data_IF_966157122682
#
_entry.id   IF_966157122682
#
_cell.length_a   1.000
_cell.length_b   1.000
_cell.length_c   1.000
_cell.angle_alpha   90.00
_cell.angle_beta   90.00
_cell.angle_gamma   90.00
#
_symmetry.space_group_name_H-M   'P 1'
#
loop_
_entity.id
_entity.type
_entity.pdbx_description
1 polymer ?
#
# COMPACT_ATOMS: atom_id res chain seq x y z
N UNK A 1 -3.40 -10.66 4.63
CA UNK A 1 -2.11 -9.57 3.95
C UNK A 1 -2.49 -8.19 5.44
N UNK A 2 -1.06 -7.61 5.26
CA UNK A 2 -1.10 -6.51 6.02
C UNK A 2 -2.04 -5.33 6.01
N UNK A 3 -2.38 -5.04 6.84
CA UNK A 3 -3.24 -3.63 6.96
C UNK A 3 -2.51 -2.38 6.47
N UNK A 4 -1.21 -2.48 6.36
CA UNK A 4 -0.53 -1.38 5.87
C UNK A 4 0.24 -1.78 4.62
N UNK A 5 -0.56 -0.72 3.46
CA UNK A 5 0.02 -1.25 2.31
C UNK A 5 1.77 -1.53 2.29
N UNK A 6 2.13 -0.10 2.33
CA UNK A 6 3.91 0.01 2.70
C UNK A 6 4.39 -1.37 3.60
N UNK A 7 3.61 -2.12 4.51
CA UNK A 7 4.54 -3.04 5.11
C UNK A 7 4.25 -4.44 4.26
N UNK A 8 3.07 -4.62 3.49
CA UNK A 8 2.56 -5.48 2.69
C UNK A 8 3.57 -5.14 1.44
N UNK A 9 3.95 -4.45 0.60
CA UNK A 9 4.77 -3.95 -0.21
C UNK A 9 6.13 -4.62 0.07
N UNK A 10 6.65 -4.15 1.00
CA UNK A 10 8.09 -5.18 1.74
C UNK A 10 7.87 -6.48 2.04
N UNK A 11 7.11 -7.03 2.25
CA UNK A 11 7.00 -8.19 2.73
C UNK A 11 6.26 -8.90 1.21
N UNK A 12 5.77 -8.30 0.63
CA UNK A 12 5.91 -8.88 -1.26
C UNK A 12 6.97 -9.40 -2.31
N UNK A 13 7.87 -8.05 -1.66
CA UNK A 13 9.54 -7.34 -2.00
C UNK A 13 10.14 -8.89 -2.04
N UNK A 14 10.15 -8.90 -0.22
CA UNK A 14 10.78 -9.99 -0.21
C UNK A 14 10.92 -11.43 -0.70
N UNK A 15 9.32 -11.88 -0.57
CA UNK A 15 8.96 -13.08 -1.23
C UNK A 15 9.31 -13.25 -2.56
N UNK A 16 8.93 -12.37 -3.42
CA UNK A 16 9.06 -12.06 -5.16
C UNK A 16 10.72 -12.25 -5.36
N UNK A 17 11.71 -11.80 -4.11
CA UNK A 17 13.02 -11.59 -4.11
C UNK A 17 14.12 -13.18 -3.44
N UNK A 18 13.11 -13.28 -3.71
CA UNK A 18 13.47 -15.14 -2.22
C UNK A 18 14.19 -14.79 -1.12
N UNK A 19 14.22 -13.79 -0.74
CA UNK A 19 15.07 -13.50 0.58
C UNK A 19 14.36 -13.74 1.99
N UNK A 20 14.89 -14.49 2.98
CA UNK A 20 14.36 -15.32 3.81
C UNK A 20 14.39 -13.80 4.95
N UNK A 21 13.50 -13.91 5.43
CA UNK A 21 13.17 -12.63 6.60
C UNK A 21 12.27 -13.10 7.87
N UNK A 22 12.35 -12.97 8.96
CA UNK A 22 10.95 -13.43 10.03
C UNK A 22 10.54 -11.70 10.57
N UNK A 23 9.31 -12.00 10.69
CA UNK A 23 8.33 -10.85 11.37
C UNK A 23 8.32 -10.61 12.83
N UNK A 24 8.58 -9.36 12.86
CA UNK A 24 8.77 -8.51 14.65
C UNK A 24 7.53 -7.29 14.15
N UNK A 25 6.48 -7.86 15.21
CA UNK A 25 5.31 -6.95 15.43
C UNK A 25 6.05 -5.71 15.92
N UNK A 26 5.83 -4.63 15.48
CA UNK A 26 6.15 -3.64 16.39
C UNK A 26 4.67 -2.61 16.04
N UNK A 27 5.05 -1.52 16.51
CA UNK A 27 4.01 -0.26 16.55
C UNK A 27 4.84 1.28 15.84
N UNK A 28 4.16 1.94 15.70
CA UNK A 28 4.76 2.93 14.88
C UNK A 28 5.55 4.09 15.56
N UNK A 29 5.42 3.62 16.67
CA UNK A 29 6.52 4.79 18.15
C UNK A 29 7.67 4.25 18.00
N UNK A 30 7.87 2.97 18.21
CA UNK A 30 9.08 2.39 18.19
C UNK A 30 10.22 2.74 16.76
N UNK A 31 9.33 3.13 15.99
CA UNK A 31 10.26 3.04 14.52
C UNK A 31 10.93 4.27 13.96
N UNK A 32 12.44 3.76 13.72
CA UNK A 32 12.69 5.17 13.37
C UNK A 32 12.58 6.09 13.06
N UNK A 33 11.45 6.32 11.96
CA UNK A 33 10.83 7.52 11.09
C UNK A 33 9.66 7.91 11.78
N UNK A 34 8.84 7.04 13.21
CA UNK A 34 7.71 7.26 13.90
C UNK A 34 6.60 6.72 13.14
N UNK A 35 7.54 5.30 11.81
CA UNK A 35 6.09 4.35 10.75
C UNK A 35 6.72 3.33 10.23
N UNK A 36 5.63 2.98 9.79
CA UNK A 36 6.15 1.28 9.45
C UNK A 36 6.13 1.37 7.76
N UNK A 37 6.53 0.54 7.52
CA UNK A 37 7.78 -0.52 7.76
C UNK A 37 9.10 -0.09 8.05
N UNK A 38 9.99 -0.76 9.21
CA UNK A 38 10.97 -0.56 9.55
C UNK A 38 12.11 -2.16 9.13
N UNK A 39 13.08 -1.87 8.72
CA UNK A 39 13.68 -3.11 8.64
C UNK A 39 14.81 -3.42 9.76
N UNK A 40 15.47 -4.30 10.05
CA UNK A 40 16.64 -4.35 10.78
C UNK A 40 17.39 -5.68 9.64
N UNK A 41 18.89 -5.17 9.24
CA UNK A 41 19.29 -6.17 7.98
C UNK A 41 20.83 -5.76 9.02
N UNK A 42 21.84 -7.05 9.20
CA UNK A 42 23.22 -6.90 9.33
C UNK A 42 23.40 -5.88 10.45
N UNK A 43 22.73 -5.48 11.40
CA UNK A 43 22.78 -4.80 12.84
C UNK A 43 22.13 -3.03 12.23
N UNK A 44 21.85 -3.07 11.06
CA UNK A 44 21.54 -1.77 10.72
C UNK A 44 19.64 -1.90 10.58
N UNK A 45 19.52 -0.40 11.50
CA UNK A 45 17.76 -0.17 11.01
C UNK A 45 17.37 0.74 9.74
N UNK A 46 16.47 0.30 9.03
CA UNK A 46 16.41 1.29 7.47
C UNK A 46 14.62 1.21 7.69
N UNK A 47 14.75 2.63 7.31
CA UNK A 47 13.09 2.61 7.58
C UNK A 47 13.05 3.76 6.13
N UNK A 48 11.38 3.49 6.44
CA UNK A 48 10.69 4.07 4.87
C UNK A 48 11.00 2.85 3.78
N UNK A 49 9.81 2.50 3.00
CA UNK A 49 9.86 1.43 2.33
C UNK A 49 10.77 1.47 1.02
N UNK A 50 10.68 2.81 0.50
CA UNK A 50 12.07 3.14 -0.50
C UNK A 50 13.10 2.85 -0.58
N UNK A 51 13.61 3.40 1.05
CA UNK A 51 15.19 3.23 1.73
C UNK A 51 15.26 2.43 1.86
N UNK A 52 14.50 1.14 2.20
CA UNK A 52 14.61 -0.22 2.70
C UNK A 52 15.11 -1.28 0.87
N UNK A 53 13.81 -0.77 -0.05
CA UNK A 53 14.13 -1.57 -1.13
C UNK A 53 15.25 -1.12 -2.01
N UNK A 54 15.68 0.39 -1.31
CA UNK A 54 17.11 0.49 -2.27
C UNK A 54 17.76 0.29 -1.72
N UNK A 55 18.13 -0.55 -0.74
CA UNK A 55 19.23 -1.60 0.45
C UNK A 55 19.24 -2.85 -0.18
N UNK A 56 17.92 -3.49 -0.34
CA UNK A 56 18.33 -4.63 -0.56
C UNK A 56 17.91 -4.94 -2.03
N UNK A 57 17.82 -4.06 -3.03
CA UNK A 57 18.23 -4.18 -4.50
C UNK A 57 19.78 -4.33 -4.69
N UNK A 58 20.48 -3.46 -3.55
CA UNK A 58 22.30 -3.08 -4.06
C UNK A 58 22.92 -4.11 -2.67
N UNK A 59 21.97 -4.64 -1.93
CA UNK A 59 22.67 -5.66 -0.75
C UNK A 59 22.03 -7.78 -0.85
N UNK A 60 21.20 -8.07 -1.77
CA UNK A 60 20.31 -8.87 -2.03
C UNK A 60 20.29 -9.41 -3.12
N UNK A 61 18.32 -9.06 -3.78
CA UNK A 61 18.76 -8.73 -4.98
C UNK A 61 17.75 -7.96 -5.54
N UNK A 62 18.34 -7.21 -7.07
CA UNK A 62 17.62 -6.54 -7.71
C UNK A 62 16.40 -6.81 -8.70
N UNK A 63 15.35 -6.63 -8.18
CA UNK A 63 14.16 -7.00 -8.72
C UNK A 63 14.01 -6.33 -10.63
N UNK A 64 14.71 -5.34 -10.91
CA UNK A 64 14.39 -4.34 -11.90
C UNK A 64 15.97 -4.51 -12.45
N UNK A 65 16.95 -5.69 -12.57
CA UNK A 65 18.24 -5.63 -13.00
C UNK A 65 17.76 -5.36 -14.96
N UNK A 66 16.93 -6.40 -15.04
CA UNK A 66 16.30 -6.17 -16.61
C UNK A 66 15.70 -5.27 -17.47
N UNK A 67 15.60 -4.12 -16.18
CA UNK A 67 14.44 -3.20 -17.15
C UNK A 67 15.64 -2.05 -17.25
N UNK A 68 15.19 -1.66 -19.18
CA UNK A 68 15.81 -0.87 -19.59
C UNK A 68 15.26 0.65 -18.84
N UNK A 69 16.34 1.76 -19.41
CA UNK A 69 15.56 3.47 -18.71
C UNK A 69 14.39 3.92 -18.84
N UNK A 70 13.61 3.49 -20.09
CA UNK A 70 12.18 3.99 -20.20
C UNK A 70 11.43 3.02 -18.86
N UNK A 71 11.99 1.51 -19.13
CA UNK A 71 10.91 1.06 -18.14
C UNK A 71 11.08 1.28 -17.01
N UNK A 72 12.30 1.49 -16.28
CA UNK A 72 12.52 2.45 -14.62
C UNK A 72 11.99 3.27 -14.70
N UNK A 73 11.59 4.36 -16.23
CA UNK A 73 11.16 5.35 -15.75
C UNK A 73 9.46 5.64 -15.64
N UNK A 74 8.85 5.24 -16.64
CA UNK A 74 7.18 4.10 -16.33
C UNK A 74 7.14 3.47 -14.87
N UNK A 75 8.29 2.51 -14.22
CA UNK A 75 8.12 1.96 -13.06
C UNK A 75 8.14 2.95 -11.87
N UNK A 76 8.90 3.95 -11.99
CA UNK A 76 8.82 5.39 -11.55
C UNK A 76 7.70 5.81 -11.08
N UNK A 77 7.16 6.58 -12.45
CA UNK A 77 6.11 6.80 -12.70
C UNK A 77 4.62 6.30 -11.80
N UNK A 78 4.50 4.66 -12.22
CA UNK A 78 3.46 4.46 -11.39
C UNK A 78 3.52 4.44 -9.83
N UNK A 79 4.68 4.12 -9.51
CA UNK A 79 5.10 4.00 -8.29
C UNK A 79 4.53 5.56 -7.45
N UNK A 80 4.83 6.34 -7.70
CA UNK A 80 4.41 7.86 -7.28
C UNK A 80 2.80 7.57 -7.63
N UNK A 81 2.63 7.53 -8.41
CA UNK A 81 0.99 7.16 -8.65
C UNK A 81 -0.08 6.30 -7.29
N UNK A 82 0.55 5.40 -7.20
CA UNK A 82 -0.12 4.66 -6.10
C UNK A 82 0.07 4.79 -4.90
N UNK A 83 1.90 5.62 -4.52
CA UNK A 83 2.02 5.79 -3.63
C UNK A 83 2.02 7.12 -2.73
N UNK A 84 2.08 8.27 -3.73
CA UNK A 84 1.61 9.68 -3.50
C UNK A 84 -0.05 9.83 -4.14
N UNK A 85 0.07 9.23 -4.73
CA UNK A 85 -2.09 9.95 -5.10
C UNK A 85 -2.87 8.27 -4.83
N UNK A 86 -2.91 7.66 -4.99
CA UNK A 86 -3.95 6.78 -5.02
C UNK A 86 -3.91 5.98 -3.51
N UNK A 87 -2.98 6.11 -2.67
CA UNK A 87 -2.63 5.54 -1.20
C UNK A 87 -3.79 6.56 -0.59
N UNK A 88 -3.56 7.79 -0.77
CA UNK A 88 -4.16 9.15 -0.08
C UNK A 88 -6.30 8.92 -0.20
N UNK A 89 -6.44 8.61 -1.33
CA UNK A 89 -7.74 7.97 -1.54
C UNK A 89 -8.19 7.19 -0.48
N UNK A 90 -7.69 5.67 -0.88
CA UNK A 90 -7.45 4.65 0.28
C UNK A 90 -7.66 4.78 1.39
N UNK A 91 -6.80 6.11 2.01
CA UNK A 91 -6.63 5.79 3.12
C UNK A 91 -7.84 7.04 3.73
N UNK A 92 -8.50 7.70 2.94
CA UNK A 92 -9.44 8.44 2.66
C UNK A 92 -10.74 7.89 3.30
N UNK A 93 -11.21 6.49 2.38
CA UNK A 93 -11.56 5.78 2.38
C UNK A 93 -11.82 5.49 3.60
N UNK A 94 -10.60 4.64 4.48
CA UNK A 94 -10.90 4.02 5.52
C UNK A 94 -11.13 4.57 6.65
N UNK A 95 -10.46 6.19 6.81
CA UNK A 95 -10.33 6.67 8.21
C UNK A 95 -11.53 8.26 8.06
N UNK A 96 -12.16 8.71 6.62
CA UNK A 96 -12.81 9.91 6.97
C UNK A 96 -13.79 9.77 6.65
N UNK A 97 -14.12 8.68 5.09
CA UNK A 97 -15.41 8.67 4.49
C UNK A 97 -16.64 8.44 4.88
N UNK A 98 -16.63 7.56 5.42
CA UNK A 98 -17.81 6.69 6.64
C UNK A 98 -17.16 6.61 7.95
N UNK A 99 -18.38 6.38 8.97
CA UNK A 99 -18.08 6.20 9.83
C UNK A 99 -18.41 4.57 10.73
N UNK A 100 -19.26 3.44 9.56
CA UNK A 100 -19.05 2.72 9.54
C UNK A 100 -17.29 2.08 8.87
N UNK A 101 -16.98 2.55 8.19
CA UNK A 101 -15.31 2.33 7.78
C UNK A 101 -14.66 2.77 8.97
N UNK A 102 -14.77 3.89 9.94
CA UNK A 102 -13.99 4.01 10.48
C UNK A 102 -14.44 3.16 11.71
N UNK A 103 -15.63 2.47 11.84
CA UNK A 103 -15.37 1.21 13.05
C UNK A 103 -15.08 0.08 12.28
N UNK A 104 -14.89 -0.37 11.43
CA UNK A 104 -14.30 -1.73 10.70
C UNK A 104 -12.31 -1.56 11.29
N UNK A 105 -12.11 -0.05 10.51
CA UNK A 105 -10.94 -0.01 10.47
C UNK A 105 -10.02 -0.15 11.91
N UNK A 106 -10.95 1.16 12.77
CA UNK A 106 -10.20 0.96 14.13
C UNK A 106 -10.81 -0.23 14.87
N UNK A 107 -11.13 -1.63 14.46
CA UNK A 107 -11.32 -2.93 15.06
C UNK A 107 -10.13 -3.96 14.72
N UNK A 108 -9.19 -3.02 13.47
CA UNK A 108 -8.85 -4.08 12.59
C UNK A 108 -7.56 -3.50 13.07
N UNK A 109 -7.27 -2.31 13.21
CA UNK A 109 -6.05 -2.04 13.63
C UNK A 109 -5.86 -1.93 15.38
N UNK A 110 -6.88 -1.52 16.02
CA UNK A 110 -6.79 -1.28 17.27
C UNK A 110 -7.51 -2.07 18.18
N UNK A 111 -7.95 -3.43 17.77
CA UNK A 111 -9.00 -4.06 18.50
C UNK A 111 -8.07 -5.60 19.48
N UNK A 112 -6.85 -5.50 19.72
CA UNK A 112 -6.08 -6.08 20.69
C UNK A 112 -5.59 -4.97 21.61
N UNK A 113 -6.30 -4.23 21.90
CA UNK A 113 -6.17 -2.94 23.27
C UNK A 113 -7.65 -3.02 24.21
N UNK A 114 -7.67 -3.14 25.09
CA UNK A 114 -8.44 -2.70 25.89
C UNK A 114 -9.62 -1.82 25.59
N UNK A 115 -10.89 -1.66 25.71
CA UNK A 115 -11.84 -0.63 25.13
C UNK A 115 -11.71 0.63 25.20
N UNK A 116 -11.43 1.23 26.98
CA UNK A 116 -11.00 2.60 27.09
C UNK A 116 -10.00 3.19 26.34
N UNK A 117 -8.96 2.39 26.43
CA UNK A 117 -7.52 2.71 25.68
C UNK A 117 -6.98 2.61 24.20
N UNK A 118 -8.13 1.70 23.63
CA UNK A 118 -8.52 1.28 22.44
C UNK A 118 -9.13 3.35 21.72
N UNK A 119 -9.89 3.51 22.40
CA UNK A 119 -10.60 4.63 21.86
C UNK A 119 -10.45 5.61 21.57
N UNK A 120 -9.47 5.95 22.92
CA UNK A 120 -8.65 6.98 23.43
C UNK A 120 -7.75 6.84 22.27
N UNK A 121 -6.73 6.34 22.14
CA UNK A 121 -5.38 5.64 21.11
C UNK A 121 -6.46 6.01 19.59
N UNK A 122 -7.06 5.53 19.39
CA UNK A 122 -7.48 5.04 17.67
C UNK A 122 -8.17 6.47 17.60
N UNK A 123 -9.39 7.59 18.48
CA UNK A 123 -9.34 8.93 18.56
C UNK A 123 -7.93 9.80 17.77
N UNK A 124 -7.05 10.02 18.74
CA UNK A 124 -5.85 10.55 18.44
C UNK A 124 -5.40 10.11 17.25
N UNK A 125 -5.39 9.23 17.11
CA UNK A 125 -4.55 8.48 15.50
C UNK A 125 -5.68 8.74 14.30
N UNK A 126 -7.35 8.88 14.21
CA UNK A 126 -7.93 9.21 13.32
C UNK A 126 -7.93 10.82 13.13
N UNK A 127 -7.83 11.79 14.02
CA UNK A 127 -7.45 12.92 14.24
C UNK A 127 -6.35 13.50 13.22
N UNK A 128 -5.09 12.96 13.71
CA UNK A 128 -3.83 12.89 13.49
C UNK A 128 -3.87 12.52 11.75
N UNK A 129 -4.51 11.47 11.22
CA UNK A 129 -4.82 10.99 9.55
C UNK A 129 -5.15 11.95 9.10
N UNK A 130 -6.74 12.14 9.36
CA UNK A 130 -7.68 13.16 9.04
C UNK A 130 -6.42 14.90 8.76
N UNK A 131 -5.74 15.19 9.38
CA UNK A 131 -5.43 16.10 9.56
C UNK A 131 -4.34 16.24 8.06
N UNK A 132 -3.60 14.81 7.82
CA UNK A 132 -2.95 15.02 6.66
C UNK A 132 -3.43 14.82 5.80
N UNK A 133 -4.80 14.33 5.38
CA UNK A 133 -5.07 13.74 4.52
C UNK A 133 -5.67 15.12 3.91
N UNK A 134 -6.39 15.75 5.05
CA UNK A 134 -6.22 17.69 4.54
C UNK A 134 -5.37 17.94 4.34
N UNK A 135 -3.84 18.37 4.81
CA UNK A 135 -2.75 19.00 4.67
C UNK A 135 -2.24 18.38 2.88
N UNK A 136 -2.41 16.86 2.96
CA UNK A 136 -2.22 16.86 1.44
C UNK A 136 -3.19 17.37 0.27
N UNK A 137 -4.46 17.41 0.59
CA UNK A 137 -5.29 18.07 -0.48
C UNK A 137 -6.30 17.32 -0.75
N UNK A 138 -6.36 15.68 -0.53
CA UNK A 138 -7.35 15.45 -0.89
C UNK A 138 -8.89 15.10 -0.14
N UNK A 139 -7.88 15.23 1.04
CA UNK A 139 -9.63 16.01 2.14
C UNK A 139 -10.17 17.44 2.14
N UNK A 140 -9.85 17.94 1.17
CA UNK A 140 -10.83 19.14 0.80
C UNK A 140 -11.58 19.39 -0.11
N UNK A 141 -11.87 18.32 -1.38
CA UNK A 141 -12.30 17.40 -2.04
C UNK A 141 -13.79 17.09 -1.27
N UNK A 142 -15.04 17.18 -2.00
CA UNK A 142 -15.83 16.18 -1.88
C UNK A 142 -15.78 14.49 -1.87
N UNK A 143 -16.40 14.04 -1.76
CA UNK A 143 -15.88 12.29 -1.44
C UNK A 143 -16.58 11.74 -3.03
N UNK A 144 -17.22 12.42 -3.85
CA UNK A 144 -17.66 12.11 -5.82
C UNK A 144 -16.29 12.08 -5.88
N UNK A 145 -15.56 13.45 -5.55
CA UNK A 145 -14.41 14.12 -6.16
C UNK A 145 -12.93 13.31 -5.90
N UNK A 146 -13.18 12.65 -4.81
CA UNK A 146 -12.27 11.96 -4.18
C UNK A 146 -12.13 10.67 -4.70
N UNK A 147 -13.33 10.02 -5.27
CA UNK A 147 -13.78 8.77 -6.04
C UNK A 147 -12.83 8.70 -7.38
N UNK A 148 -13.79 10.22 -7.71
CA UNK A 148 -13.33 10.10 -9.17
C UNK A 148 -12.02 9.95 -9.38
N UNK A 149 -11.40 10.60 -8.60
CA UNK A 149 -9.87 10.63 -8.63
C UNK A 149 -9.29 9.17 -8.78
N UNK A 150 -9.81 8.50 -7.73
CA UNK A 150 -9.29 7.50 -7.63
C UNK A 150 -9.42 6.21 -8.50
N UNK A 151 -10.67 6.13 -9.27
CA UNK A 151 -11.19 6.15 -10.37
C UNK A 151 -9.99 6.13 -11.65
N UNK A 152 -10.12 7.37 -12.37
CA UNK A 152 -8.64 7.33 -13.15
C UNK A 152 -7.12 6.71 -12.88
N UNK A 153 -6.71 7.21 -11.26
CA UNK A 153 -5.87 5.97 -10.88
C UNK A 153 -6.00 4.21 -11.47
N UNK A 154 -6.97 3.71 -10.97
CA UNK A 154 -7.40 2.22 -11.37
C UNK A 154 -7.49 1.93 -12.80
N UNK A 155 -7.91 3.14 -13.63
CA UNK A 155 -8.18 2.75 -15.15
C UNK A 155 -6.75 3.09 -15.49
N UNK A 156 -5.52 3.94 -15.12
CA UNK A 156 -4.35 3.99 -15.31
C UNK A 156 -3.72 3.03 -14.96
N UNK A 157 -3.74 2.64 -13.87
CA UNK A 157 -2.86 1.61 -13.37
C UNK A 157 -3.48 -0.37 -14.61
N UNK A 158 -4.99 -0.53 -14.49
CA UNK A 158 -5.74 -1.30 -15.48
C UNK A 158 -5.16 -1.37 -17.08
N UNK A 159 -5.20 -0.34 -17.15
CA UNK A 159 -4.43 0.01 -19.07
C UNK A 159 -2.87 -0.30 -18.74
N UNK A 160 -2.22 0.21 -17.84
CA UNK A 160 -0.92 0.00 -17.92
C UNK A 160 -0.23 -1.89 -17.42
N UNK A 161 -1.22 -2.76 -16.81
CA UNK A 161 -1.02 -3.69 -16.75
C UNK A 161 -1.43 -4.50 -18.22
N UNK A 162 -3.11 -4.26 -18.45
CA UNK A 162 -3.42 -4.75 -19.81
C UNK A 162 -3.39 -6.50 -19.44
N UNK A 163 -3.54 -7.03 -20.59
CA UNK A 163 -2.91 -8.92 -20.45
C UNK A 163 -1.83 -9.12 -19.93
N UNK A 164 -1.16 -8.19 -19.53
CA UNK A 164 0.53 -8.82 -18.71
C UNK A 164 0.53 -9.21 -17.72
N UNK A 165 1.37 -10.53 -16.96
CA UNK A 165 1.62 -11.00 -15.87
C UNK A 165 1.51 -10.09 -14.68
N UNK A 166 2.21 -9.19 -15.07
CA UNK A 166 2.65 -8.11 -13.89
C UNK A 166 3.08 -7.01 -14.83
N UNK A 167 3.10 -5.86 -14.03
CA UNK A 167 3.63 -4.28 -14.93
C UNK A 167 4.03 -4.38 -15.98
N UNK A 168 5.38 -4.72 -15.86
CA UNK A 168 6.60 -4.76 -16.89
C UNK A 168 6.93 -5.92 -17.84
N UNK A 169 6.33 -6.89 -17.35
CA UNK A 169 6.12 -8.07 -18.62
C UNK A 169 5.90 -9.47 -17.89
N UNK A 170 6.80 -10.36 -17.84
CA UNK A 170 6.22 -11.84 -17.65
C UNK A 170 7.07 -11.97 -16.08
N UNK A 171 7.86 -10.63 -15.90
CA UNK A 171 8.74 -11.51 -14.29
C UNK A 171 8.21 -10.34 -13.38
N UNK A 172 8.26 -10.31 -11.66
CA UNK A 172 8.03 -9.65 -11.07
C UNK A 172 9.11 -8.58 -11.00
N UNK A 173 8.45 -7.41 -10.94
CA UNK A 173 9.31 -6.33 -10.35
C UNK A 173 9.16 -5.53 -9.22
N UNK A 174 10.24 -4.30 -8.89
CA UNK A 174 9.90 -3.35 -8.09
C UNK A 174 8.48 -2.41 -7.77
N UNK A 175 7.59 -2.58 -8.82
CA UNK A 175 6.21 -1.86 -9.14
C UNK A 175 5.86 -3.03 -8.68
N UNK A 176 5.33 -4.33 -9.07
CA UNK A 176 4.58 -5.24 -8.74
C UNK A 176 4.66 -5.29 -7.54
N UNK A 177 5.50 -5.08 -6.26
CA UNK A 177 5.56 -5.38 -4.86
C UNK A 177 4.86 -3.93 -4.31
N UNK A 178 4.85 -2.87 -4.92
CA UNK A 178 4.30 -1.44 -4.38
C UNK A 178 2.69 -1.84 -5.20
N UNK A 179 2.06 -2.06 -6.03
CA UNK A 179 1.22 -2.26 -6.64
C UNK A 179 -0.05 -3.30 -5.89
N UNK A 180 0.37 -4.18 -6.01
CA UNK A 180 -0.02 -5.23 -4.77
C UNK A 180 -0.20 -5.21 -3.70
N UNK A 181 0.67 -4.37 -2.96
CA UNK A 181 0.89 -3.86 -1.55
C UNK A 181 -0.60 -2.76 -1.26
N UNK A 182 -0.57 -2.18 -2.33
CA UNK A 182 -1.74 -0.83 -2.28
C UNK A 182 -3.38 -1.89 -2.70
N UNK A 183 -3.09 -2.34 -4.21
CA UNK A 183 -4.62 -2.97 -4.91
C UNK A 183 -5.34 -3.94 -3.50
N UNK A 184 -4.45 -4.87 -2.86
CA UNK A 184 -5.30 -5.93 -1.91
C UNK A 184 -5.00 -5.10 -0.42
N UNK A 185 -4.67 -3.80 -0.31
CA UNK A 185 -5.65 -3.36 0.50
C UNK A 185 -7.20 -2.09 0.06
N UNK A 186 -6.98 -2.24 -1.31
CA UNK A 186 -8.54 -1.29 -1.73
C UNK A 186 -9.19 -2.95 -2.30
N UNK A 187 -9.09 -3.96 -2.91
CA UNK A 187 -9.90 -4.92 -3.24
C UNK A 187 -10.16 -5.85 -2.56
N UNK A 188 -9.01 -6.65 -2.17
CA UNK A 188 -8.97 -7.42 -0.83
C UNK A 188 -9.43 -6.69 0.50
N UNK A 189 -9.46 -5.81 0.89
CA UNK A 189 -9.98 -5.16 2.45
C UNK A 189 -11.38 -5.29 2.62
N UNK A 190 -12.01 -5.57 3.86
CA UNK A 190 -13.37 -5.40 4.29
C UNK A 190 -13.63 -4.46 4.34
N UNK A 191 -13.17 -2.66 4.31
CA UNK A 191 -13.38 -1.66 3.99
C UNK A 191 -14.21 -1.14 2.77
N UNK A 192 -15.82 -1.55 2.64
CA UNK A 192 -16.53 -0.97 1.60
C UNK A 192 -16.52 0.64 1.13
N UNK A 193 -16.48 0.97 -0.23
CA UNK A 193 -16.28 2.08 -0.89
C UNK A 193 -16.53 2.13 -2.43
N UNK A 194 -16.81 3.34 -2.82
CA UNK A 194 -16.46 3.59 -4.47
C UNK A 194 -15.53 2.89 -4.98
N UNK A 195 -14.19 3.50 -4.27
CA UNK A 195 -12.86 3.08 -4.88
C UNK A 195 -12.95 1.39 -5.15
N UNK A 196 -13.32 0.96 -3.82
CA UNK A 196 -13.28 -1.04 -4.14
C UNK A 196 -14.09 -1.18 -5.06
N UNK A 197 -15.34 -0.81 -4.98
CA UNK A 197 -16.74 -1.20 -5.93
C UNK A 197 -16.12 -1.05 -7.58
N UNK A 198 -15.50 0.09 -7.88
CA UNK A 198 -14.98 -0.04 -8.99
C UNK A 198 -13.87 -0.59 -9.12
N UNK A 199 -12.66 -0.75 -8.18
CA UNK A 199 -11.64 -1.60 -8.50
C UNK A 199 -11.83 -3.10 -8.60
N UNK A 200 -12.80 -3.45 -8.87
CA UNK A 200 -13.48 -5.12 -8.33
C UNK A 200 -14.18 -5.10 -9.83
N UNK A 201 -14.34 -4.02 -10.66
CA UNK A 201 -15.10 -3.99 -11.98
C UNK A 201 -13.74 -4.53 -13.12
N UNK A 202 -12.46 -4.40 -12.79
CA UNK A 202 -10.95 -4.27 -13.17
C UNK A 202 -10.71 -5.61 -13.12
N UNK A 203 -11.17 -6.29 -14.02
CA UNK A 203 -10.88 -8.17 -13.83
C UNK A 203 -9.55 -7.89 -14.05
N UNK A 204 -8.86 -7.40 -15.00
CA UNK A 204 -7.45 -7.80 -14.88
C UNK A 204 -6.27 -7.48 -13.73
N UNK A 205 -7.03 -6.13 -13.00
CA UNK A 205 -6.40 -5.94 -11.73
C UNK A 205 -6.93 -7.17 -10.66
N UNK A 206 -8.02 -7.80 -10.54
CA UNK A 206 -8.67 -8.72 -9.63
C UNK A 206 -7.78 -9.43 -9.75
N UNK A 207 -7.99 -10.38 -11.45
CA UNK A 207 -7.10 -11.58 -10.97
C UNK A 207 -5.55 -11.25 -10.97
N UNK A 208 -4.88 -10.15 -11.28
CA UNK A 208 -3.68 -10.10 -10.63
C UNK A 208 -3.14 -10.06 -9.11
N UNK A 209 -3.96 -9.03 -8.17
CA UNK A 209 -4.33 -9.21 -6.63
C UNK A 209 -4.37 -10.61 -6.53
N UNK A 210 -4.98 -11.69 -6.88
CA UNK A 210 -5.38 -13.45 -7.06
C UNK A 210 -4.22 -13.82 -7.07
N UNK A 211 -3.67 -13.45 -8.26
CA UNK A 211 -2.77 -14.29 -8.62
C UNK A 211 -1.44 -14.37 -7.86
N UNK A 212 -0.93 -12.29 -7.18
CA UNK A 212 0.26 -12.11 -6.65
C UNK A 212 -0.08 -13.25 -5.32
N UNK A 213 -1.29 -12.72 -4.63
CA UNK A 213 -1.39 -13.48 -3.25
C UNK A 213 -1.28 -15.14 -3.32
N UNK A 214 -1.78 -15.64 -4.15
CA UNK A 214 -1.47 -17.27 -4.32
C UNK A 214 -0.34 -17.64 -4.39
N UNK A 215 0.62 -16.87 -5.18
CA UNK A 215 1.98 -17.12 -5.64
C UNK A 215 2.97 -16.99 -4.51
N UNK A 216 2.75 -15.26 -4.06
CA UNK A 216 3.71 -15.03 -2.75
C UNK A 216 2.96 -14.66 -1.40
#
# INVERSE_FOLDING_TARGET
PNLSPFCCKIETYLRMANIDYTIKPSLPLGAPKGKLPYIEDSGQALADSRFIITHLKSSHKNLDSELNAAELATSLALQRLIEEHLFWIALYSRWQYTDQNWQVNKQAIFGGLPPIIRDIVAHGWRKKIKRQILGHGTGRHQADEVFALGRQDLDALSASLGNQLYFLGDEPTTLDSSAFGLLINIIGCPIESPLKEYGLTKDNLVSYVERIQHEY
#
